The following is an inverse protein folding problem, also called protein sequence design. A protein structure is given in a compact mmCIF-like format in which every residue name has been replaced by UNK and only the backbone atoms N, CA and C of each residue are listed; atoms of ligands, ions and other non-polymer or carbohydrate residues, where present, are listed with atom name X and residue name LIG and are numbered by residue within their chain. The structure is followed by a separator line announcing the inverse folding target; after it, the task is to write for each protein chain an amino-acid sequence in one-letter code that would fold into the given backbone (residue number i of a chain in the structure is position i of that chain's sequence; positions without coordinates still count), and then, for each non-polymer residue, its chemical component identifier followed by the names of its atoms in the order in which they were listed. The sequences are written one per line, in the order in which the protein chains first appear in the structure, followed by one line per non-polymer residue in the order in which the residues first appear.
data_IF_849367907398
#
_entry.id   IF_849367907398
#
_cell.length_a   1.000
_cell.length_b   1.000
_cell.length_c   1.000
_cell.angle_alpha   90.00
_cell.angle_beta   90.00
_cell.angle_gamma   90.00
#
_symmetry.space_group_name_H-M   'P 1'
#
loop_
_entity.id
_entity.type
_entity.pdbx_description
1 polymer ?
#
# COMPACT_ATOMS: atom_id res chain seq x y z
N UNK A 1 26.50 -1.89 42.81
CA UNK A 1 25.44 -1.39 42.11
C UNK A 1 24.71 -1.98 41.34
N UNK A 2 23.56 -3.02 41.46
CA UNK A 2 22.80 -3.80 41.16
C UNK A 2 21.30 -3.46 40.50
N UNK A 3 21.90 -3.35 38.88
CA UNK A 3 20.96 -2.76 37.89
C UNK A 3 19.53 -3.30 37.64
N UNK A 4 18.56 -3.48 38.44
CA UNK A 4 17.31 -3.86 38.98
C UNK A 4 16.40 -3.43 37.30
N UNK A 5 16.10 -4.28 36.74
CA UNK A 5 15.15 -4.48 35.30
C UNK A 5 14.35 -3.87 36.09
N UNK A 6 13.74 -2.51 34.76
CA UNK A 6 12.76 -1.61 35.19
C UNK A 6 11.22 -2.97 34.99
N UNK A 7 10.33 -2.87 35.76
CA UNK A 7 9.16 -3.61 35.84
C UNK A 7 8.11 -3.55 34.09
N UNK A 8 7.44 -4.49 34.33
CA UNK A 8 6.78 -4.58 32.93
C UNK A 8 5.91 -3.71 32.22
N UNK A 9 5.07 -2.79 33.54
CA UNK A 9 4.32 -1.71 33.18
C UNK A 9 5.11 -0.63 33.04
N UNK A 10 6.54 0.13 33.32
CA UNK A 10 7.10 0.50 33.01
C UNK A 10 7.89 0.32 31.63
N UNK A 11 8.35 -0.98 31.24
CA UNK A 11 8.69 -1.65 30.05
C UNK A 11 7.63 -1.44 29.13
N UNK A 12 6.51 -1.68 28.79
CA UNK A 12 5.15 -1.41 28.25
C UNK A 12 4.84 0.34 28.10
N UNK A 13 5.15 0.79 28.66
CA UNK A 13 5.18 2.17 28.30
C UNK A 13 6.11 2.83 27.22
N UNK A 14 7.66 2.01 27.61
CA UNK A 14 8.42 2.07 27.09
C UNK A 14 8.36 1.92 25.41
N UNK A 15 7.71 0.54 25.41
CA UNK A 15 7.24 -0.11 23.97
C UNK A 15 5.87 0.81 23.52
N UNK A 16 5.16 1.39 24.26
CA UNK A 16 4.09 2.35 24.00
C UNK A 16 4.29 3.66 23.24
N UNK A 17 5.77 3.67 23.74
CA UNK A 17 6.65 4.96 23.04
C UNK A 17 6.92 4.91 21.86
N UNK A 18 8.21 3.59 22.33
CA UNK A 18 9.18 3.42 21.07
C UNK A 18 8.36 2.82 19.52
N UNK A 19 7.81 2.21 19.48
CA UNK A 19 6.66 1.84 18.30
C UNK A 19 6.24 3.22 17.17
N UNK A 20 6.99 3.90 17.01
CA UNK A 20 7.01 4.52 15.32
C UNK A 20 6.53 3.46 14.52
N UNK A 21 5.21 3.48 14.36
CA UNK A 21 4.98 1.96 13.59
C UNK A 21 4.67 2.49 12.11
N UNK A 22 5.68 1.81 11.46
CA UNK A 22 5.18 1.80 9.87
C UNK A 22 4.00 0.87 9.74
N UNK A 23 2.91 1.05 9.06
CA UNK A 23 1.72 0.56 8.78
C UNK A 23 1.57 0.51 7.07
N UNK A 24 1.45 -0.91 7.35
CA UNK A 24 1.18 -2.11 5.58
C UNK A 24 -0.20 -1.55 5.13
N UNK A 25 -0.45 -1.31 3.82
CA UNK A 25 -1.62 -0.92 3.33
C UNK A 25 -1.67 -1.88 2.06
N UNK A 26 -1.85 -2.86 1.60
CA UNK A 26 -1.66 -3.87 0.21
C UNK A 26 -3.32 -3.40 -0.60
N UNK A 27 -3.16 -3.43 -1.92
CA UNK A 27 -4.27 -2.93 -2.62
C UNK A 27 -3.36 -4.05 -4.21
N UNK A 28 -4.53 -4.43 -4.82
CA UNK A 28 -4.61 -4.56 -6.53
C UNK A 28 -4.54 -3.43 -7.30
N UNK A 29 -3.80 -2.80 -8.03
CA UNK A 29 -3.94 -1.68 -9.06
C UNK A 29 -3.84 -2.45 -10.31
N UNK A 30 -4.70 -1.97 -11.46
CA UNK A 30 -4.91 -2.08 -12.93
C UNK A 30 -4.81 -0.70 -13.53
N UNK A 31 -4.47 -0.31 -14.85
CA UNK A 31 -4.46 0.02 -15.52
C UNK A 31 -5.84 1.55 -15.15
N UNK A 32 -5.54 2.83 -14.88
CA UNK A 32 -6.18 3.77 -14.70
C UNK A 32 -7.09 3.77 -12.85
N UNK A 33 -6.37 3.25 -12.10
CA UNK A 33 -6.55 3.01 -11.08
C UNK A 33 -5.58 4.29 -10.01
N UNK A 34 -5.82 4.74 -9.31
CA UNK A 34 -5.08 6.28 -8.56
C UNK A 34 -5.31 5.60 -7.05
N UNK A 35 -4.12 5.83 -6.18
CA UNK A 35 -4.12 5.79 -4.56
C UNK A 35 -3.14 7.08 -4.27
N UNK A 36 -3.83 7.86 -3.49
CA UNK A 36 -3.64 9.00 -2.40
C UNK A 36 -3.52 8.54 -1.22
N UNK A 37 -2.11 9.08 -1.03
CA UNK A 37 -1.68 8.95 0.54
C UNK A 37 -1.61 10.31 1.01
N UNK A 38 -2.49 10.81 1.94
CA UNK A 38 -2.92 11.88 2.13
C UNK A 38 -3.07 12.89 1.07
N UNK A 39 -2.82 14.55 1.39
CA UNK A 39 -2.35 14.94 0.46
C UNK A 39 -0.69 15.42 0.01
N UNK A 40 0.19 13.77 0.30
CA UNK A 40 1.94 13.94 0.44
C UNK A 40 1.98 13.04 -0.81
N UNK A 41 1.11 12.20 -1.63
CA UNK A 41 1.41 11.11 -2.51
C UNK A 41 0.46 11.20 -3.30
N UNK A 42 0.67 10.73 -4.76
CA UNK A 42 -0.29 10.47 -5.29
C UNK A 42 0.19 9.27 -6.46
N UNK A 43 -0.25 7.82 -6.29
CA UNK A 43 0.32 7.19 -7.74
C UNK A 43 -0.97 6.46 -8.40
N UNK A 44 -0.40 6.82 -9.51
CA UNK A 44 -0.99 6.61 -10.75
C UNK A 44 -1.01 5.49 -11.40
N UNK A 45 -1.78 4.68 -12.16
CA UNK A 45 -0.93 3.00 -12.72
C UNK A 45 -1.56 4.17 -14.26
N UNK A 46 -0.81 4.21 -14.51
CA UNK A 46 -0.75 4.34 -16.23
C UNK A 46 -0.88 3.32 -17.15
N UNK A 47 0.26 2.03 -16.91
CA UNK A 47 0.28 1.49 -18.14
C UNK A 47 1.10 0.18 -17.19
N UNK A 48 0.50 -1.04 -17.63
CA UNK A 48 0.58 -2.58 -16.59
C UNK A 48 0.39 -3.48 -18.10
N UNK A 49 1.39 -3.85 -18.42
CA UNK A 49 2.14 -5.20 -19.19
C UNK A 49 1.36 -6.76 -19.04
N UNK A 50 0.60 -6.48 -17.57
CA UNK A 50 -0.02 -7.68 -17.34
C UNK A 50 -1.93 -7.05 -16.66
N UNK A 51 -2.45 -7.78 -16.41
CA UNK A 51 -4.08 -7.42 -15.95
C UNK A 51 -4.03 -6.51 -15.15
N UNK A 52 -3.03 -6.82 -13.89
CA UNK A 52 -3.02 -6.01 -12.32
C UNK A 52 -1.82 -6.03 -11.94
N UNK A 53 -1.27 -4.97 -11.12
CA UNK A 53 -0.29 -5.19 -9.74
C UNK A 53 -0.52 -5.32 -8.64
N UNK A 54 0.27 -5.70 -7.87
CA UNK A 54 0.62 -5.77 -6.03
C UNK A 54 0.58 -4.44 -5.96
N UNK A 55 0.22 -3.45 -5.11
CA UNK A 55 0.62 -1.86 -4.45
C UNK A 55 0.78 -2.12 -2.76
N UNK A 56 2.08 -2.20 -2.20
CA UNK A 56 1.65 -2.10 -1.11
C UNK A 56 2.64 -0.77 -0.09
N UNK A 57 1.82 0.33 0.13
CA UNK A 57 2.22 1.12 1.19
C UNK A 57 2.61 1.05 2.43
N UNK A 58 4.18 1.33 2.42
CA UNK A 58 4.73 1.48 3.69
C UNK A 58 4.60 2.94 4.54
N UNK A 59 4.43 3.48 5.40
CA UNK A 59 4.35 4.49 5.63
C UNK A 59 4.04 5.04 7.35
N UNK A 60 3.25 5.87 8.09
CA UNK A 60 2.63 5.95 9.17
C UNK A 60 1.57 5.68 9.05
N UNK A 61 0.98 5.22 10.58
CA UNK A 61 0.01 4.54 10.52
C UNK A 61 -1.37 5.96 10.44
N UNK A 62 -0.68 7.35 10.83
CA UNK A 62 -1.76 7.96 10.43
C UNK A 62 -1.94 8.67 9.31
N UNK A 63 -1.61 8.35 8.55
CA UNK A 63 -1.30 8.28 6.86
C UNK A 63 -3.07 7.95 6.02
N UNK A 64 -3.84 8.87 5.53
CA UNK A 64 -5.25 8.33 5.22
C UNK A 64 -4.51 7.76 3.51
N UNK A 65 -5.29 6.64 3.50
CA UNK A 65 -5.00 6.22 1.63
C UNK A 65 -6.20 5.74 1.28
N UNK A 66 -6.16 6.69 0.28
CA UNK A 66 -7.63 6.93 -0.57
C UNK A 66 -7.18 5.98 -2.16
N UNK A 67 -8.09 4.87 -2.32
CA UNK A 67 -8.26 4.24 -3.25
C UNK A 67 -9.13 4.59 -4.86
N UNK A 68 -8.99 4.75 -5.55
CA UNK A 68 -9.58 5.45 -6.54
C UNK A 68 -9.21 5.24 -8.29
N UNK A 69 -10.48 5.98 -8.88
CA UNK A 69 -9.98 5.59 -10.48
C UNK A 69 -9.26 7.13 -10.67
N UNK A 70 -8.14 7.15 -11.97
CA UNK A 70 -7.46 7.98 -12.23
C UNK A 70 -8.01 9.32 -12.57
N UNK A 71 -9.22 9.24 -13.49
CA UNK A 71 -9.91 9.72 -13.78
C UNK A 71 -10.31 11.54 -12.82
N UNK A 72 -10.77 10.92 -11.67
CA UNK A 72 -11.34 11.54 -10.70
C UNK A 72 -10.27 12.25 -9.99
N UNK A 73 -8.77 11.97 -10.43
CA UNK A 73 -7.68 11.66 -9.05
C UNK A 73 -7.52 13.11 -8.79
N UNK A 74 -7.68 14.23 -9.69
CA UNK A 74 -7.32 15.93 -9.44
C UNK A 74 -8.38 16.48 -9.03
N UNK A 75 -9.68 15.99 -9.12
CA UNK A 75 -10.67 16.44 -8.82
C UNK A 75 -11.16 16.11 -6.82
N UNK A 76 -10.42 14.96 -6.74
CA UNK A 76 -10.76 14.49 -5.83
C UNK A 76 -10.04 15.39 -4.75
N UNK A 77 -8.47 15.19 -5.09
CA UNK A 77 -7.14 15.80 -4.69
C UNK A 77 -7.60 17.44 -4.13
N UNK A 78 -8.24 18.42 -5.12
CA UNK A 78 -8.66 19.62 -4.88
C UNK A 78 -10.04 19.93 -3.72
N UNK A 79 -10.75 18.82 -3.93
CA UNK A 79 -11.85 19.02 -2.71
C UNK A 79 -11.56 18.29 -1.43
N UNK A 80 -10.76 17.53 -1.43
CA UNK A 80 -10.84 16.62 -0.38
C UNK A 80 -9.06 16.73 0.45
N UNK A 81 -8.19 17.62 -0.21
CA UNK A 81 -7.44 17.84 0.58
C UNK A 81 -7.35 18.55 1.75
N UNK A 82 -6.45 18.48 3.11
CA UNK A 82 -7.00 19.00 4.02
C UNK A 82 -7.70 18.82 4.59
N UNK A 83 -8.57 17.62 3.81
CA UNK A 83 -9.97 17.36 5.07
C UNK A 83 -10.57 15.65 5.09
N UNK A 84 -10.43 14.69 3.82
CA UNK A 84 -10.01 13.55 3.95
C UNK A 84 -8.69 13.09 3.42
N UNK A 85 -8.39 13.52 2.42
CA UNK A 85 -6.72 13.41 2.05
C UNK A 85 -5.60 14.34 3.52
N UNK A 86 -5.40 13.44 4.37
CA UNK A 86 -5.01 14.05 5.57
C UNK A 86 -3.30 13.01 5.80
N UNK A 87 -2.32 13.61 5.99
CA UNK A 87 -2.13 14.86 6.16
C UNK A 87 -1.79 15.67 4.72
N UNK A 88 -2.08 16.96 4.60
CA UNK A 88 -1.89 18.23 5.81
C UNK A 88 -3.33 18.10 6.07
N UNK A 89 -3.39 18.68 7.08
CA UNK A 89 -4.86 18.79 8.10
C UNK A 89 -5.21 19.71 7.85
N UNK A 90 -4.82 20.79 7.35
CA UNK A 90 -5.83 22.29 6.80
C UNK A 90 -4.99 22.59 5.25
N UNK A 91 -6.18 23.16 4.61
CA UNK A 91 -5.30 23.43 2.80
C UNK A 91 -4.44 24.77 2.69
N UNK A 92 -4.55 25.82 3.96
CA UNK A 92 -3.46 26.64 3.99
C UNK A 92 -2.20 25.86 3.84
N UNK A 93 -1.77 25.19 4.42
CA UNK A 93 -0.50 24.36 4.16
C UNK A 93 -0.03 23.64 3.42
N UNK A 94 -1.01 23.23 2.07
CA UNK A 94 -0.51 22.53 0.87
C UNK A 94 -0.10 24.17 0.23
N UNK A 95 -0.22 25.55 0.24
CA UNK A 95 0.61 26.30 -0.14
C UNK A 95 2.05 26.51 0.29
N UNK A 96 2.39 26.03 0.97
CA UNK A 96 3.90 25.80 1.75
C UNK A 96 4.60 25.17 1.58
N UNK A 97 4.22 24.06 0.71
CA UNK A 97 4.50 22.80 0.42
C UNK A 97 5.09 22.60 -1.19
N UNK A 98 4.58 23.67 -1.67
CA UNK A 98 4.96 24.29 -3.26
C UNK A 98 4.34 23.03 -3.99
N UNK A 99 5.23 23.62 -5.58
CA UNK A 99 4.56 22.96 -6.90
C UNK A 99 4.07 21.37 -6.32
N UNK A 100 2.77 21.11 -7.16
CA UNK A 100 2.37 19.47 -7.20
C UNK A 100 2.60 18.83 -8.01
N UNK A 101 4.01 18.28 -8.49
CA UNK A 101 4.55 17.37 -9.79
C UNK A 101 4.33 15.76 -10.07
N UNK A 102 4.14 15.85 -11.28
CA UNK A 102 4.23 14.47 -11.90
C UNK A 102 5.83 14.20 -11.96
N UNK A 103 6.15 12.83 -11.51
CA UNK A 103 7.47 12.22 -11.45
C UNK A 103 7.08 11.06 -12.82
N UNK A 104 7.21 10.33 -13.72
CA UNK A 104 7.21 9.28 -14.84
C UNK A 104 7.75 8.05 -13.90
N UNK A 105 7.50 7.01 -13.23
CA UNK A 105 8.44 6.08 -13.01
C UNK A 105 7.97 4.47 -13.78
N UNK A 106 9.01 3.88 -13.99
CA UNK A 106 8.70 2.97 -14.67
C UNK A 106 9.60 2.16 -14.07
N UNK A 107 9.07 0.58 -13.70
CA UNK A 107 9.32 -0.56 -12.78
C UNK A 107 8.83 -1.87 -12.95
N UNK A 108 10.01 -2.78 -12.61
CA UNK A 108 9.82 -4.33 -13.46
C UNK A 108 10.19 -5.32 -12.15
N UNK A 109 9.38 -6.70 -12.62
CA UNK A 109 9.23 -7.62 -12.06
C UNK A 109 9.12 -8.84 -12.34
N UNK A 110 9.39 -9.80 -11.70
CA UNK A 110 9.51 -11.47 -12.60
C UNK A 110 7.98 -12.13 -12.14
N UNK A 111 7.61 -11.37 -11.05
CA UNK A 111 6.48 -12.68 -9.96
C UNK A 111 5.74 -12.00 -9.23
N UNK A 112 4.82 -12.30 -8.99
CA UNK A 112 3.54 -11.88 -7.73
C UNK A 112 3.58 -11.96 -6.72
N UNK A 113 4.53 -13.24 -6.27
CA UNK A 113 4.48 -13.67 -4.99
C UNK A 113 5.22 -12.63 -4.23
N UNK A 114 5.82 -11.78 -5.01
CA UNK A 114 7.01 -10.81 -3.64
C UNK A 114 7.21 -9.19 -4.35
N UNK A 115 6.93 -8.20 -3.77
CA UNK A 115 6.95 -7.19 -4.37
C UNK A 115 9.18 -7.21 -4.48
N UNK A 116 9.07 -6.75 -6.01
CA UNK A 116 10.61 -6.28 -7.01
C UNK A 116 10.64 -5.17 -6.28
N UNK A 117 10.45 -3.94 -7.02
CA UNK A 117 11.12 -2.81 -6.30
C UNK A 117 10.15 -1.62 -5.38
N UNK A 118 11.05 -1.05 -4.78
CA UNK A 118 10.06 -0.06 -3.61
C UNK A 118 10.48 1.14 -4.48
N UNK A 119 9.42 1.91 -4.69
CA UNK A 119 9.44 3.71 -4.44
C UNK A 119 9.30 3.97 -3.84
N UNK A 120 10.60 4.50 -2.60
CA UNK A 120 10.56 5.69 -1.56
C UNK A 120 10.37 7.03 -1.92
N UNK A 121 9.58 7.95 -1.08
CA UNK A 121 9.28 9.10 -0.94
C UNK A 121 10.24 9.34 0.12
N UNK A 122 10.64 10.93 0.65
CA UNK A 122 11.68 10.96 1.43
C UNK A 122 10.38 11.44 2.63
N UNK A 123 10.96 10.71 3.67
CA UNK A 123 9.64 11.61 5.28
C UNK A 123 8.23 10.48 4.66
N UNK A 124 8.38 10.21 4.07
CA UNK A 124 6.54 9.37 3.71
C UNK A 124 6.46 8.09 3.83
N UNK A 125 7.22 7.31 3.53
CA UNK A 125 7.90 5.67 3.16
C UNK A 125 7.78 5.07 2.03
N UNK A 126 7.44 4.48 1.64
CA UNK A 126 7.19 3.87 -0.04
C UNK A 126 6.30 3.40 -0.44
N UNK A 127 6.20 3.12 -1.48
CA UNK A 127 5.39 1.75 -2.25
C UNK A 127 6.06 0.85 -2.79
N UNK A 128 6.06 -0.34 -2.41
CA UNK A 128 6.54 -2.17 -2.83
C UNK A 128 5.64 -2.40 -3.51
N UNK A 129 6.46 -2.45 -4.75
CA UNK A 129 5.52 -3.01 -6.28
C UNK A 129 5.93 -4.28 -6.61
N UNK A 130 4.87 -5.36 -6.29
CA UNK A 130 4.53 -6.49 -6.96
C UNK A 130 4.00 -6.46 -8.07
N UNK A 131 4.98 -7.44 -9.00
CA UNK A 131 4.62 -7.35 -10.73
C UNK A 131 5.43 -8.33 -11.18
N UNK A 132 4.32 -9.13 -12.39
CA UNK A 132 5.49 -10.39 -13.11
C UNK A 132 5.17 -9.61 -14.75
N UNK A 133 6.28 -8.59 -14.75
CA UNK A 133 6.06 -7.76 -15.63
C UNK A 133 6.51 -6.18 -15.84
N UNK A 134 6.27 -5.11 -16.70
CA UNK A 134 6.36 -3.62 -16.93
C UNK A 134 5.44 -3.22 -16.00
N UNK A 135 5.29 -1.96 -15.53
CA UNK A 135 4.47 -1.12 -15.33
C UNK A 135 5.08 0.04 -15.62
N UNK A 136 4.41 1.06 -15.98
CA UNK A 136 4.65 2.87 -16.29
C UNK A 136 3.28 2.88 -15.18
N UNK A 137 4.35 4.09 -14.20
CA UNK A 137 3.46 4.58 -13.12
C UNK A 137 4.01 6.26 -12.99
N UNK A 138 2.71 6.51 -12.56
CA UNK A 138 3.36 8.31 -12.52
C UNK A 138 3.06 8.56 -10.97
N UNK A 139 3.87 9.36 -10.30
CA UNK A 139 4.00 9.09 -8.87
C UNK A 139 4.29 11.05 -9.47
N UNK A 140 2.89 11.17 -8.10
CA UNK A 140 2.54 13.13 -7.69
C UNK A 140 3.27 13.44 -6.59
N UNK A 141 4.14 14.13 -6.05
CA UNK A 141 4.35 14.68 -4.96
C UNK A 141 4.78 16.13 -5.36
N UNK A 142 5.15 17.08 -3.68
CA UNK A 142 6.03 18.12 -4.13
C UNK A 142 7.11 18.31 -4.61
N UNK A 143 7.59 19.22 -5.39
CA UNK A 143 8.85 19.33 -6.43
C UNK A 143 10.12 19.19 -5.61
N UNK A 144 10.56 19.73 -4.63
CA UNK A 144 11.64 19.60 -3.59
C UNK A 144 11.37 17.92 -2.71
N UNK A 145 10.50 17.19 -3.23
CA UNK A 145 10.65 15.81 -2.14
C UNK A 145 11.38 15.22 -3.16
N UNK A 146 12.57 14.35 -2.04
CA UNK A 146 13.12 13.15 -3.16
C UNK A 146 12.65 11.73 -2.95
N UNK A 147 12.43 11.39 -4.14
CA UNK A 147 12.11 10.45 -4.98
C UNK A 147 13.37 9.40 -5.25
N UNK A 148 13.45 7.65 -4.80
CA UNK A 148 14.19 6.73 -5.25
C UNK A 148 13.26 5.66 -5.61
N UNK A 149 14.02 4.86 -6.35
CA UNK A 149 13.69 3.21 -7.23
C UNK A 149 14.56 2.31 -6.31
N UNK A 150 14.29 1.69 -5.70
CA UNK A 150 15.14 0.28 -5.24
C UNK A 150 14.55 -0.70 -5.19
N UNK A 151 15.56 -1.98 -4.89
CA UNK A 151 15.03 -3.13 -4.44
C UNK A 151 14.51 -3.56 -3.31
N UNK A 152 13.17 -4.24 -3.79
CA UNK A 152 11.97 -4.07 -2.24
C UNK A 152 12.79 -4.53 -1.05
N UNK A 153 12.59 -3.62 -0.10
CA UNK A 153 13.41 -4.14 1.25
C UNK A 153 12.21 -4.66 1.96
N UNK A 154 11.21 -5.58 1.64
CA UNK A 154 10.41 -5.95 2.26
C UNK A 154 9.85 -6.80 1.00
N UNK A 155 10.38 -7.71 0.70
CA UNK A 155 9.81 -8.77 -0.83
C UNK A 155 8.58 -9.56 0.01
N UNK A 156 8.93 -10.58 0.85
CA UNK A 156 8.13 -11.29 0.87
C UNK A 156 6.97 -11.74 1.74
N UNK A 157 6.70 -10.11 1.87
CA UNK A 157 4.81 -9.99 2.39
C UNK A 157 3.84 -10.15 2.01
N UNK A 158 3.74 -10.61 0.59
CA UNK A 158 2.59 -10.93 -0.55
C UNK A 158 1.85 -12.40 0.33
N UNK A 159 2.89 -13.19 0.51
CA UNK A 159 2.05 -14.38 1.26
C UNK A 159 1.38 -13.87 2.48
N UNK A 160 1.77 -13.07 3.41
CA UNK A 160 1.02 -12.48 4.20
C UNK A 160 -0.49 -12.24 4.02
N UNK A 161 -0.71 -11.52 3.19
CA UNK A 161 -1.90 -11.13 2.42
C UNK A 161 -2.67 -12.12 1.78
N UNK A 162 -1.75 -12.97 1.15
CA UNK A 162 -2.50 -13.93 0.72
C UNK A 162 -3.40 -15.08 1.33
N UNK A 163 -3.02 -14.76 2.71
CA UNK A 163 -3.87 -16.32 3.33
C UNK A 163 -5.20 -15.90 2.99
N UNK A 164 -5.54 -16.75 2.41
CA UNK A 164 -7.14 -17.19 2.51
C UNK A 164 -7.72 -17.01 4.05
N UNK A 165 -8.42 -15.67 3.95
CA UNK A 165 -8.76 -15.14 5.34
C UNK A 165 -10.28 -14.39 4.58
N UNK A 166 -11.51 -15.70 5.45
CA UNK A 166 -13.10 -15.13 5.53
C UNK A 166 -13.73 -14.92 4.22
N UNK A 167 -12.92 -15.55 3.35
CA UNK A 167 -14.31 -15.86 2.14
C UNK A 167 -13.82 -17.49 1.29
N UNK A 168 -14.49 -18.01 2.50
CA UNK A 168 -14.48 -19.66 1.87
C UNK A 168 -16.19 -19.66 1.43
N UNK A 169 -16.70 -18.90 0.48
CA UNK A 169 -17.76 -19.22 -0.04
C UNK A 169 -18.28 -20.66 0.36
N UNK A 170 -18.98 -21.46 1.03
CA UNK A 170 -18.97 -22.60 1.30
C UNK A 170 -20.29 -23.05 0.24
N UNK A 171 -19.73 -22.83 -0.76
CA UNK A 171 -20.12 -23.56 -2.34
C UNK A 171 -20.33 -25.13 -2.49
N UNK A 172 -21.66 -25.52 -2.41
CA UNK A 172 -21.97 -26.49 -2.81
C UNK A 172 -21.86 -27.46 -1.93
N UNK A 173 -22.54 -28.21 -1.46
CA UNK A 173 -22.97 -29.80 -0.99
C UNK A 173 -23.35 -30.60 -1.61
N UNK A 174 -22.22 -31.08 -2.24
CA UNK A 174 -22.63 -31.87 -3.43
C UNK A 174 -23.30 -33.30 -2.17
N UNK A 175 -24.23 -33.91 -2.20
CA UNK A 175 -24.47 -34.85 -1.62
C UNK A 175 -23.73 -36.26 -2.55
N UNK A 176 -23.56 -37.25 -1.86
CA UNK A 176 -22.75 -38.21 -2.31
C UNK A 176 -23.65 -39.21 -2.83
N UNK A 177 -24.01 -39.46 -4.07
CA UNK A 177 -25.02 -40.45 -4.74
C UNK A 177 -24.34 -41.70 -4.17
N UNK A 178 -25.45 -42.62 -2.92
CA UNK A 178 -25.36 -43.83 -2.42
C UNK A 178 -25.40 -44.41 -4.36
N UNK A 179 -24.66 -45.31 -4.46
CA UNK A 179 -24.49 -46.67 -5.34
C UNK A 179 -23.91 -48.03 -4.77
N UNK A 180 -25.35 -48.39 -3.49
CA UNK A 180 -25.24 -50.07 -3.63
C UNK A 180 -26.08 -50.81 -4.20
N UNK A 181 -25.45 -51.55 -5.71
CA UNK A 181 -26.51 -52.59 -5.86
C UNK A 181 -25.59 -53.28 -6.01
N UNK A 182 -25.63 -54.36 -4.82
CA UNK A 182 -25.26 -56.11 -5.02
C UNK A 182 -26.11 -56.77 -3.92
N UNK A 183 -26.87 -57.29 -5.07
CA UNK A 183 -27.53 -59.01 -4.94
C UNK A 183 -26.82 -59.92 -3.96
N UNK A 184 -27.15 -60.94 -3.61
CA UNK A 184 -28.23 -61.80 -4.66
C UNK A 184 -29.25 -61.75 -4.33
#
# INVERSE_FOLDING_TARGET
MTGEALPPSELAKCFSWYHRSVAQRGYVGKVGDTIHVGGLARLDVKNISTSSMYITIWGSIFLTCHFAKTHKAGETFEKHVGVKLQPPLTKERIEELGPWVETPIIVTGDTWDKSSTDIAIAGLGWFGIGIKGTAELSLWTYEDVGITTRSALVPDMAQYFEKAGFTVIKGGSAKPKSNANAGP
#
